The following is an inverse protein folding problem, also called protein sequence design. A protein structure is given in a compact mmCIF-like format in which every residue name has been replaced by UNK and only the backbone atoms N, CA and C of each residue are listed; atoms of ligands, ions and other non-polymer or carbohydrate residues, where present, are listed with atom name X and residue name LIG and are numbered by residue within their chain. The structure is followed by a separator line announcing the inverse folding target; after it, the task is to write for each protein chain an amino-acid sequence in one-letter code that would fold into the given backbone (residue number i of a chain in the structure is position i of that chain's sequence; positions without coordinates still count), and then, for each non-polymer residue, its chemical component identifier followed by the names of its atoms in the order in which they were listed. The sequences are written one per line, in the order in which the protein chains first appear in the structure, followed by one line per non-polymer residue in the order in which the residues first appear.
data_IF_255186289277
#
_entry.id   IF_255186289277
#
_cell.length_a   1.000
_cell.length_b   1.000
_cell.length_c   1.000
_cell.angle_alpha   90.00
_cell.angle_beta   90.00
_cell.angle_gamma   90.00
#
_symmetry.space_group_name_H-M   'P 1'
#
loop_
_entity.id
_entity.type
_entity.pdbx_description
1 polymer ?
#
# COMPACT_ATOMS: atom_id res chain seq x y z
N UNK A 1 8.15 17.63 7.01
CA UNK A 1 7.62 18.76 7.80
C UNK A 1 6.24 18.15 8.14
N UNK A 2 5.01 17.92 6.68
CA UNK A 2 4.11 17.74 6.99
C UNK A 2 3.51 16.93 7.58
N UNK A 3 4.53 14.99 7.05
CA UNK A 3 4.35 13.99 7.96
C UNK A 3 4.46 13.77 9.16
N UNK A 4 5.24 14.34 9.68
CA UNK A 4 5.64 14.27 11.24
C UNK A 4 4.88 15.51 12.08
N UNK A 5 4.17 16.50 11.48
CA UNK A 5 3.98 16.98 12.82
C UNK A 5 2.14 16.34 12.34
N UNK A 6 2.02 15.81 11.16
CA UNK A 6 0.54 15.26 10.95
C UNK A 6 0.63 13.48 11.89
N UNK A 7 2.03 13.50 12.38
CA UNK A 7 2.13 11.79 13.25
C UNK A 7 2.11 12.14 14.00
N UNK A 8 2.64 13.23 14.57
CA UNK A 8 2.84 13.98 16.01
C UNK A 8 1.33 14.26 16.47
N UNK A 9 0.19 14.81 15.61
CA UNK A 9 -1.03 14.66 16.03
C UNK A 9 -1.97 13.86 16.29
N UNK A 10 -1.96 12.66 15.21
CA UNK A 10 -2.11 11.77 15.45
C UNK A 10 -1.73 10.45 16.53
N UNK A 11 -0.50 10.69 16.91
CA UNK A 11 0.24 9.58 18.64
C UNK A 11 -0.40 10.47 19.61
N UNK A 12 -0.78 11.66 19.96
CA UNK A 12 -1.83 12.49 21.00
C UNK A 12 -3.26 11.81 21.14
N UNK A 13 -3.44 11.40 20.03
CA UNK A 13 -4.99 10.63 19.79
C UNK A 13 -5.23 9.17 20.80
N UNK A 14 -4.10 8.95 21.38
CA UNK A 14 -4.13 7.79 22.85
C UNK A 14 -4.96 8.07 23.86
N UNK A 15 -5.22 9.19 24.23
CA UNK A 15 -5.48 9.38 25.68
C UNK A 15 -7.41 9.17 25.63
N UNK A 16 -8.36 8.21 26.21
CA UNK A 16 -9.60 7.90 26.00
C UNK A 16 -10.13 9.33 26.77
N UNK A 17 -11.33 9.64 26.30
CA UNK A 17 -12.11 10.34 26.61
C UNK A 17 -13.47 9.59 27.09
N UNK A 18 -13.86 10.08 28.46
CA UNK A 18 -14.94 9.54 29.37
C UNK A 18 -16.54 9.89 28.59
N UNK A 19 -17.09 8.88 27.83
CA UNK A 19 -18.44 9.31 27.85
C UNK A 19 -19.35 8.55 29.20
N UNK A 20 -20.00 9.58 30.07
CA UNK A 20 -20.87 8.39 31.25
C UNK A 20 -19.98 7.70 31.67
N UNK A 21 -18.55 7.67 32.09
CA UNK A 21 -17.68 7.23 32.64
C UNK A 21 -17.32 5.48 31.89
N UNK A 22 -17.82 5.64 30.61
CA UNK A 22 -17.14 4.55 29.48
C UNK A 22 -15.59 5.53 29.23
N UNK A 23 -14.73 4.44 29.35
CA UNK A 23 -13.40 5.33 28.17
C UNK A 23 -13.75 4.61 26.66
N UNK A 24 -14.04 6.04 26.37
CA UNK A 24 -13.89 6.17 24.33
C UNK A 24 -13.00 6.63 24.01
N UNK A 25 -12.60 5.75 22.59
CA UNK A 25 -11.17 5.99 22.05
C UNK A 25 -11.66 6.84 21.11
N UNK A 26 -10.94 7.81 20.45
CA UNK A 26 -11.16 8.06 18.61
C UNK A 26 -10.17 7.24 17.98
N UNK A 27 -11.55 7.06 16.75
CA UNK A 27 -10.69 6.28 15.39
C UNK A 27 -10.45 6.78 14.37
N UNK A 28 -9.26 7.09 14.54
CA UNK A 28 -9.16 8.14 12.96
C UNK A 28 -9.11 7.54 11.65
N UNK A 29 -10.69 7.89 11.04
CA UNK A 29 -10.52 7.21 9.99
C UNK A 29 -10.22 9.26 8.77
N UNK A 30 -8.63 9.07 8.19
CA UNK A 30 -8.41 10.30 7.70
C UNK A 30 -8.70 9.93 6.41
N UNK A 31 -9.94 10.69 6.11
CA UNK A 31 -10.51 10.48 4.78
C UNK A 31 -10.48 11.97 4.36
N UNK A 32 -9.90 12.74 3.38
CA UNK A 32 -10.41 13.74 2.70
C UNK A 32 -8.88 14.08 1.28
N UNK A 33 -9.01 13.79 0.55
CA UNK A 33 -8.29 13.87 -1.20
C UNK A 33 -8.69 12.88 -1.97
N UNK A 34 -8.40 13.43 -3.60
CA UNK A 34 -9.00 13.14 -4.63
C UNK A 34 -8.60 11.55 -4.28
N UNK A 35 -8.50 11.02 -5.83
CA UNK A 35 -7.65 9.49 -6.28
C UNK A 35 -6.41 9.62 -5.71
N UNK A 36 -5.76 11.18 -6.64
CA UNK A 36 -4.37 11.08 -6.60
C UNK A 36 -3.77 11.03 -5.21
N UNK A 37 -4.30 12.01 -4.71
CA UNK A 37 -3.82 12.00 -2.86
C UNK A 37 -4.28 10.77 -2.03
N UNK A 38 -4.72 9.88 -2.38
CA UNK A 38 -5.06 8.98 -1.60
C UNK A 38 -3.91 7.63 -2.01
N UNK A 39 -4.15 7.70 -3.36
CA UNK A 39 -2.65 6.79 -4.26
C UNK A 39 -1.52 6.96 -3.34
N UNK A 40 -1.35 8.35 -3.34
CA UNK A 40 0.02 9.08 -3.00
C UNK A 40 -0.02 8.38 -1.55
N UNK A 41 -0.76 8.71 -0.48
CA UNK A 41 -1.16 8.38 1.08
C UNK A 41 -0.80 7.20 1.45
N UNK A 42 -1.49 6.34 0.52
CA UNK A 42 -1.21 4.42 0.75
C UNK A 42 0.19 4.23 -0.09
N UNK A 43 0.76 4.44 -0.41
CA UNK A 43 2.17 4.67 -1.37
C UNK A 43 1.97 3.78 -2.70
N UNK A 44 0.97 3.83 -3.51
CA UNK A 44 0.01 3.13 -4.46
C UNK A 44 0.89 3.82 -5.47
N UNK A 45 1.02 3.21 -6.94
CA UNK A 45 1.82 3.98 -7.93
C UNK A 45 0.96 4.36 -9.05
N UNK A 46 1.25 5.71 -9.35
CA UNK A 46 -0.30 6.43 -10.49
C UNK A 46 0.08 5.59 -12.08
N UNK A 47 -0.63 5.07 -12.22
CA UNK A 47 -0.42 4.56 -13.46
C UNK A 47 -0.62 3.04 -13.85
N UNK A 48 0.02 2.56 -14.57
CA UNK A 48 0.65 0.96 -15.12
C UNK A 48 -0.87 -0.13 -15.15
N UNK A 49 -0.50 -1.33 -14.72
CA UNK A 49 -1.85 -2.51 -14.88
C UNK A 49 -2.59 -2.20 -13.71
N UNK A 50 -1.90 -1.44 -12.33
CA UNK A 50 -3.10 -1.42 -11.38
C UNK A 50 -3.06 0.01 -11.33
N UNK A 51 -3.65 0.30 -11.79
CA UNK A 51 -4.43 1.86 -11.79
C UNK A 51 -5.16 2.18 -10.39
N UNK A 52 -5.88 1.71 -9.92
CA UNK A 52 -6.89 1.60 -8.69
C UNK A 52 -6.30 1.02 -7.82
N UNK A 53 -7.27 2.14 -6.27
CA UNK A 53 -6.78 1.35 -5.05
C UNK A 53 -7.48 -0.18 -5.00
N UNK A 54 -8.32 -0.55 -5.68
CA UNK A 54 -8.90 -2.11 -5.63
C UNK A 54 -7.83 -3.08 -6.09
N UNK A 55 -6.96 -2.83 -5.92
CA UNK A 55 -5.83 -4.00 -6.86
C UNK A 55 -5.95 -4.91 -7.92
N UNK A 56 -7.40 -4.43 -8.40
CA UNK A 56 -7.46 -5.41 -10.07
C UNK A 56 -6.50 -4.88 -11.03
N UNK A 57 -6.02 -5.86 -11.61
CA UNK A 57 -5.57 -5.36 -12.79
C UNK A 57 -6.35 -4.82 -14.27
N UNK A 58 -5.41 -3.74 -14.60
CA UNK A 58 -6.73 -3.22 -15.62
C UNK A 58 -7.14 -4.09 -16.69
N UNK A 59 -6.69 -4.75 -16.79
CA UNK A 59 -7.55 -5.39 -17.91
C UNK A 59 -8.47 -6.64 -17.36
N UNK A 60 -8.55 -6.74 -16.03
CA UNK A 60 -9.67 -7.71 -15.43
C UNK A 60 -10.99 -6.69 -14.69
N UNK A 61 -11.05 -5.44 -15.25
CA UNK A 61 -11.61 -3.95 -14.44
C UNK A 61 -13.18 -4.71 -14.85
N UNK A 62 -13.49 -5.21 -16.00
CA UNK A 62 -14.85 -5.36 -16.30
C UNK A 62 -15.14 -6.73 -15.53
N UNK A 63 -14.72 -7.47 -14.84
CA UNK A 63 -14.61 -8.87 -14.91
C UNK A 63 -14.85 -8.35 -13.37
N UNK A 64 -16.61 -9.15 -13.28
CA UNK A 64 -17.31 -8.20 -11.48
C UNK A 64 -16.80 -9.21 -10.42
N UNK A 65 -16.54 -10.67 -11.18
CA UNK A 65 -15.99 -11.26 -9.86
C UNK A 65 -14.71 -11.08 -9.24
N UNK A 66 -13.82 -10.23 -9.90
CA UNK A 66 -12.44 -9.83 -9.17
C UNK A 66 -13.12 -8.77 -8.59
N UNK A 67 -13.93 -7.84 -8.71
CA UNK A 67 -14.39 -7.06 -7.51
C UNK A 67 -14.76 -7.44 -6.69
N UNK A 68 -15.49 -8.20 -6.35
CA UNK A 68 -16.10 -8.97 -4.99
C UNK A 68 -15.14 -10.38 -4.77
N UNK A 69 -13.65 -10.10 -5.09
CA UNK A 69 -12.99 -11.46 -4.24
C UNK A 69 -11.82 -10.63 -3.77
N UNK A 70 -11.95 -9.17 -3.97
CA UNK A 70 -10.81 -8.01 -3.37
C UNK A 70 -11.26 -7.72 -2.34
N UNK A 71 -10.25 -8.40 -1.27
CA UNK A 71 -10.25 -7.62 -0.01
C UNK A 71 -9.32 -6.18 -0.11
N UNK A 72 -9.97 -4.77 1.19
CA UNK A 72 -9.40 -3.91 0.75
C UNK A 72 -8.49 -3.99 1.74
N UNK A 73 -6.92 -3.38 1.62
CA UNK A 73 -5.83 -3.66 2.76
C UNK A 73 -5.99 -2.54 3.76
N UNK A 74 -5.55 -2.75 4.81
CA UNK A 74 -4.93 -1.53 5.42
C UNK A 74 -3.79 -1.17 5.09
N UNK A 75 -3.12 -0.04 5.92
CA UNK A 75 -2.02 0.85 5.64
C UNK A 75 -0.83 -0.37 6.48
N UNK A 76 -1.01 -0.96 7.40
CA UNK A 76 -0.23 -2.02 8.41
C UNK A 76 0.11 -3.02 7.19
N UNK A 77 -1.06 -3.97 6.45
CA UNK A 77 -1.00 -4.70 5.23
C UNK A 77 -0.10 -4.30 3.67
N UNK A 78 -0.31 -3.25 4.08
CA UNK A 78 0.31 -2.08 2.85
C UNK A 78 2.09 -2.49 3.31
N UNK A 79 2.42 -2.02 4.67
CA UNK A 79 3.45 -1.82 4.92
C UNK A 79 4.13 -3.01 4.67
N UNK A 80 3.61 -4.25 5.57
CA UNK A 80 4.24 -5.32 5.51
C UNK A 80 4.51 -6.12 4.30
N UNK A 81 3.68 -5.77 2.85
CA UNK A 81 3.41 -6.31 1.82
C UNK A 81 5.44 -5.59 1.26
N UNK A 82 5.48 -4.50 1.25
CA UNK A 82 6.74 -3.88 0.97
C UNK A 82 7.79 -4.12 1.63
N UNK A 83 7.74 -4.54 3.29
CA UNK A 83 8.80 -4.77 3.65
C UNK A 83 8.95 -6.09 3.63
N UNK A 84 8.22 -7.59 3.60
CA UNK A 84 8.42 -8.43 3.21
C UNK A 84 9.64 -8.68 1.88
N UNK A 85 10.01 -8.10 1.15
CA UNK A 85 10.78 -8.07 0.38
C UNK A 85 12.53 -7.54 0.61
N UNK A 86 13.35 -7.98 0.28
CA UNK A 86 14.54 -7.62 0.25
C UNK A 86 15.00 -6.02 0.04
N UNK A 87 14.13 -5.77 -0.99
CA UNK A 87 15.29 -5.23 -1.80
C UNK A 87 14.30 -3.20 -0.91
N UNK A 88 13.34 -3.22 0.06
CA UNK A 88 12.93 -2.67 0.73
C UNK A 88 14.11 -2.46 2.17
N UNK A 89 14.24 -3.25 2.20
CA UNK A 89 15.46 -3.62 3.29
C UNK A 89 17.09 -3.18 3.46
N UNK A 90 17.02 -3.13 1.97
CA UNK A 90 18.65 -2.53 1.56
C UNK A 90 18.82 -1.43 1.68
N UNK A 91 17.98 -0.65 0.87
CA UNK A 91 18.25 1.17 0.54
C UNK A 91 17.78 1.61 1.94
N UNK A 92 18.46 2.44 2.40
CA UNK A 92 18.00 3.38 3.52
C UNK A 92 17.12 4.68 2.91
N UNK A 93 17.48 4.52 1.37
CA UNK A 93 17.20 6.29 1.09
C UNK A 93 15.99 6.16 0.36
N UNK A 94 14.88 5.11 0.33
CA UNK A 94 14.36 5.17 -0.97
C UNK A 94 13.09 6.06 -0.33
N UNK A 95 13.02 7.28 -1.55
CA UNK A 95 11.81 8.11 -1.52
C UNK A 95 11.60 7.99 -2.43
N UNK A 96 11.24 6.93 -3.87
CA UNK A 96 11.06 6.56 -4.43
C UNK A 96 10.62 4.86 -4.80
N UNK A 97 9.52 4.53 -5.97
CA UNK A 97 9.43 3.48 -6.15
C UNK A 97 10.60 2.38 -6.55
N UNK A 98 11.25 1.58 -5.47
CA UNK A 98 12.24 0.76 -5.36
C UNK A 98 12.20 -0.38 -6.26
N UNK A 99 10.93 -0.52 -6.69
CA UNK A 99 10.47 -2.12 -7.53
C UNK A 99 10.60 -1.53 -9.07
N UNK A 100 10.86 0.01 -9.83
CA UNK A 100 10.88 0.19 -10.72
C UNK A 100 11.77 -0.19 -11.97
N UNK A 101 13.51 -0.30 -11.17
CA UNK A 101 14.69 -0.10 -12.31
C UNK A 101 15.56 -1.72 -11.68
N UNK A 102 14.60 -2.61 -11.09
CA UNK A 102 15.82 -3.78 -10.13
C UNK A 102 15.86 -4.93 -12.16
N UNK A 103 17.54 -5.02 -11.76
CA UNK A 103 17.81 -6.02 -12.42
C UNK A 103 17.38 -7.47 -12.78
N UNK A 104 17.56 -8.28 -13.34
CA UNK A 104 17.06 -9.57 -13.21
C UNK A 104 17.58 -10.23 -12.52
N UNK A 105 18.48 -10.53 -11.57
CA UNK A 105 19.50 -11.04 -10.72
C UNK A 105 18.64 -10.50 -9.32
N UNK A 106 17.94 -8.84 -8.96
CA UNK A 106 17.46 -8.27 -8.05
C UNK A 106 16.39 -8.82 -7.84
N UNK A 107 15.14 -9.25 -9.38
CA UNK A 107 13.88 -9.67 -9.18
C UNK A 107 14.23 -10.90 -8.75
N UNK A 108 14.94 -11.54 -9.05
CA UNK A 108 15.04 -13.23 -8.84
C UNK A 108 14.81 -13.46 -7.24
N UNK A 109 16.19 -12.15 -6.40
CA UNK A 109 16.24 -12.70 -5.15
C UNK A 109 15.20 -12.02 -4.36
N UNK A 110 14.61 -10.72 -4.81
CA UNK A 110 12.99 -10.56 -4.33
C UNK A 110 11.94 -11.11 -4.36
N UNK A 111 11.48 -11.65 -5.66
CA UNK A 111 10.15 -12.90 -5.85
C UNK A 111 11.14 -13.79 -4.61
N UNK A 112 12.11 -14.65 -4.74
CA UNK A 112 12.67 -15.51 -4.18
C UNK A 112 12.21 -15.11 -2.42
N UNK A 113 12.72 -14.00 -1.90
CA UNK A 113 12.46 -13.69 -0.56
C UNK A 113 10.74 -13.89 -0.24
N UNK A 114 10.29 -13.57 -1.15
CA UNK A 114 8.62 -13.57 -1.35
C UNK A 114 8.03 -15.27 -1.13
N UNK A 115 8.99 -16.31 -1.12
CA UNK A 115 8.53 -17.63 -1.57
C UNK A 115 8.51 -18.06 -3.09
N UNK A 116 8.16 -17.02 -4.04
CA UNK A 116 8.42 -17.25 -5.23
C UNK A 116 9.33 -17.88 -6.25
N UNK A 117 8.88 -18.86 -6.80
CA UNK A 117 9.47 -19.66 -8.16
C UNK A 117 10.03 -18.99 -8.74
N UNK A 118 11.23 -18.75 -9.52
CA UNK A 118 12.22 -17.80 -10.48
C UNK A 118 12.67 -18.12 -11.78
N UNK A 119 12.75 -19.76 -11.89
CA UNK A 119 13.44 -20.62 -12.44
C UNK A 119 12.86 -20.55 -14.16
N UNK A 120 13.80 -20.42 -14.80
CA UNK A 120 13.59 -20.15 -16.05
C UNK A 120 12.40 -18.92 -16.78
N UNK A 121 12.63 -18.10 -15.81
CA UNK A 121 11.38 -16.94 -15.87
C UNK A 121 12.44 -15.55 -16.01
N UNK A 122 11.91 -14.94 -17.80
CA UNK A 122 12.84 -13.91 -17.92
C UNK A 122 12.44 -12.54 -17.42
N UNK A 123 13.23 -11.67 -17.40
CA UNK A 123 12.70 -10.63 -16.86
C UNK A 123 11.59 -9.64 -16.79
N UNK A 124 11.45 -9.69 -17.89
CA UNK A 124 10.00 -9.31 -18.17
C UNK A 124 9.16 -9.88 -17.46
N UNK A 125 8.92 -11.03 -17.14
CA UNK A 125 7.58 -12.16 -16.46
C UNK A 125 8.33 -11.79 -14.77
N UNK A 126 9.53 -11.94 -14.16
CA UNK A 126 9.75 -12.06 -13.06
C UNK A 126 8.67 -10.32 -13.19
N UNK A 127 9.02 -9.53 -13.43
CA UNK A 127 8.99 -8.00 -13.37
C UNK A 127 6.97 -8.32 -13.01
N UNK A 128 6.24 -8.65 -13.84
CA UNK A 128 4.98 -8.89 -13.89
C UNK A 128 4.52 -9.80 -13.02
N UNK A 129 5.44 -10.90 -12.35
CA UNK A 129 5.04 -11.55 -11.00
C UNK A 129 5.17 -10.42 -10.13
N UNK A 130 6.00 -10.05 -9.96
CA UNK A 130 6.12 -9.26 -8.96
C UNK A 130 5.40 -7.57 -8.61
N UNK A 131 4.72 -7.19 -9.32
CA UNK A 131 3.71 -6.26 -9.74
C UNK A 131 2.49 -7.03 -9.75
N UNK A 132 1.97 -8.32 -9.39
CA UNK A 132 1.17 -8.56 -9.52
C UNK A 132 1.06 -9.27 -7.95
N UNK A 133 2.01 -9.57 -7.19
CA UNK A 133 2.53 -9.36 -5.84
C UNK A 133 1.61 -8.33 -5.12
N UNK A 134 2.09 -7.65 -5.60
CA UNK A 134 2.05 -5.64 -5.40
C UNK A 134 0.73 -4.83 -5.18
N UNK A 135 0.17 -5.75 -6.84
CA UNK A 135 -0.79 -5.19 -6.83
C UNK A 135 -1.28 -3.66 -6.88
N UNK A 136 -0.11 -2.92 -7.29
CA UNK A 136 0.38 -1.56 -7.69
C UNK A 136 0.65 -0.95 -6.10
N UNK A 137 0.69 -0.83 -5.17
CA UNK A 137 1.48 -1.42 -3.98
C UNK A 137 3.02 -0.97 -4.36
N UNK A 138 3.81 0.51 -4.23
CA UNK A 138 4.88 0.92 -4.40
C UNK A 138 5.88 1.45 -3.76
N UNK A 139 5.49 1.54 -2.57
CA UNK A 139 6.26 2.13 -1.60
C UNK A 139 5.18 2.43 -0.20
N UNK A 140 6.03 2.23 0.79
CA UNK A 140 5.55 2.65 2.23
C UNK A 140 4.57 3.36 2.12
N UNK A 141 3.30 3.97 2.80
CA UNK A 141 2.27 4.35 3.30
C UNK A 141 3.49 5.98 3.61
N UNK A 142 2.75 6.77 3.28
CA UNK A 142 3.55 8.09 3.54
C UNK A 142 3.81 8.21 5.27
N UNK A 143 2.53 8.24 5.96
CA UNK A 143 3.15 8.38 7.49
C UNK A 143 4.15 7.08 8.28
N UNK A 144 4.13 6.29 7.79
CA UNK A 144 4.66 4.97 7.69
C UNK A 144 6.74 5.24 7.27
N UNK A 145 7.19 6.05 6.15
CA UNK A 145 8.14 6.47 5.78
C UNK A 145 8.82 7.25 6.89
N UNK A 146 8.73 7.89 7.71
CA UNK A 146 9.53 8.45 9.18
C UNK A 146 9.80 7.04 9.86
N UNK A 147 9.16 6.03 10.27
CA UNK A 147 9.92 4.97 11.11
C UNK A 147 8.69 3.61 10.30
N UNK A 148 10.22 3.04 9.42
CA UNK A 148 8.92 1.45 8.63
C UNK A 148 9.12 0.27 9.42
N UNK A 149 9.92 0.72 10.56
CA UNK A 149 9.69 -0.49 10.91
C UNK A 149 8.65 -0.62 12.25
N UNK A 150 7.89 0.39 12.24
CA UNK A 150 7.09 0.84 13.16
C UNK A 150 5.63 0.49 13.41
N UNK A 151 4.84 -0.54 13.78
CA UNK A 151 3.59 -0.99 13.29
C UNK A 151 2.76 0.10 13.02
N UNK A 152 1.74 0.02 12.44
CA UNK A 152 0.28 1.00 12.22
C UNK A 152 -0.76 1.18 13.39
N UNK A 153 -0.23 -0.19 14.41
CA UNK A 153 -0.96 -0.05 15.77
C UNK A 153 -0.11 1.27 17.08
N UNK A 154 0.61 1.22 16.88
CA UNK A 154 1.61 2.40 17.74
C UNK A 154 1.54 3.74 17.16
N UNK A 155 0.94 3.52 16.36
CA UNK A 155 0.32 5.35 15.79
C UNK A 155 -0.38 5.04 15.44
N UNK A 156 -1.60 4.63 15.87
CA UNK A 156 -3.74 4.82 16.04
C UNK A 156 -4.11 4.43 14.72
N UNK A 157 -2.99 3.81 13.80
CA UNK A 157 -3.68 3.32 12.91
C UNK A 157 -3.77 2.15 11.99
N UNK A 158 -3.86 1.34 13.26
CA UNK A 158 -3.42 -0.47 12.90
C UNK A 158 -4.82 -0.96 11.76
N UNK A 159 -6.20 -0.26 12.70
CA UNK A 159 -7.07 -1.02 11.58
C UNK A 159 -7.69 0.66 10.59
N UNK A 160 -6.50 1.44 9.75
CA UNK A 160 -6.75 1.92 9.02
C UNK A 160 -7.08 1.84 7.64
N UNK A 161 -8.34 1.67 7.06
CA UNK A 161 -7.87 1.08 5.63
C UNK A 161 -8.35 1.94 4.59
N UNK A 162 -7.46 1.85 3.21
CA UNK A 162 -8.00 3.13 2.15
C UNK A 162 -9.03 2.45 1.43
N UNK A 163 -9.94 2.36 1.93
CA UNK A 163 -11.64 2.64 0.73
C UNK A 163 -10.99 2.91 -0.73
N UNK A 164 -11.58 2.09 -1.80
CA UNK A 164 -11.64 2.06 -3.25
C UNK A 164 -12.96 2.76 -3.36
N UNK A 165 -13.57 4.28 -3.63
CA UNK A 165 -14.39 4.76 -3.90
C UNK A 165 -14.70 5.14 -5.44
N UNK A 166 -14.64 4.27 -5.97
CA UNK A 166 -14.81 3.36 -7.51
C UNK A 166 -15.22 2.47 -7.89
N UNK A 167 -16.84 1.92 -7.36
CA UNK A 167 -17.32 0.24 -7.22
C UNK A 167 -17.42 -0.16 -8.81
N UNK A 168 -16.97 0.96 -9.75
CA UNK A 168 -17.45 0.26 -11.06
C UNK A 168 -16.46 1.21 -11.82
N UNK A 169 -15.37 0.55 -12.87
CA UNK A 169 -14.33 1.35 -13.68
C UNK A 169 -15.47 0.94 -14.90
N UNK A 170 -16.57 2.31 -14.92
CA UNK A 170 -17.48 2.45 -15.98
C UNK A 170 -16.85 3.16 -16.86
N UNK A 171 -16.31 2.49 -17.85
CA UNK A 171 -15.33 3.01 -19.01
C UNK A 171 -15.42 4.59 -19.51
N UNK A 172 -14.74 5.67 -19.31
CA UNK A 172 -14.50 6.55 -20.24
C UNK A 172 -14.31 5.95 -22.01
N UNK A 173 -15.18 5.73 -22.75
CA UNK A 173 -15.05 5.03 -24.56
C UNK A 173 -13.64 5.82 -24.72
N UNK A 174 -13.00 5.56 -25.34
CA UNK A 174 -11.61 6.45 -26.48
C UNK A 174 -13.00 6.43 -27.46
#
# INVERSE_FOLDING_TARGET
MYNSTRLEDILELKDPYLISTIPTFDVVRIFNGDGPARQYECGHQRGGNFRCLCGINVENHRVIQCAYTQNVKTLEERRQLVLKGRTYMQDKDIKTNPFSNLKKAELEQELASRGKGTLGLNKSELQTELNDILNGIARLPALMTVNPNRPAEDINLGKYEIMNFEPLHQGHPK
#
